data_IF_577483175877
#
_entry.id   IF_577483175877
#
_cell.length_a   1.000
_cell.length_b   1.000
_cell.length_c   1.000
_cell.angle_alpha   90.00
_cell.angle_beta   90.00
_cell.angle_gamma   90.00
#
_symmetry.space_group_name_H-M   'P 1'
#
loop_
_entity.id
_entity.type
_entity.pdbx_description
1 polymer ?
#
# COMPACT_ATOMS: atom_id res chain seq x y z
N UNK A 1 13.90 21.84 -25.80
CA UNK A 1 13.19 21.14 -25.41
C UNK A 1 13.14 20.79 -23.63
N UNK A 2 12.02 20.87 -23.24
CA UNK A 2 12.38 20.73 -21.68
C UNK A 2 12.03 19.03 -21.45
N UNK A 3 13.18 18.67 -20.73
CA UNK A 3 13.47 17.07 -20.38
C UNK A 3 12.50 17.13 -19.19
N UNK A 4 11.23 16.34 -19.31
CA UNK A 4 10.38 16.21 -17.93
C UNK A 4 11.14 15.38 -17.48
N UNK A 5 10.78 15.39 -16.15
CA UNK A 5 10.93 14.79 -14.64
C UNK A 5 10.47 13.69 -15.02
N UNK A 6 11.18 12.25 -14.51
CA UNK A 6 10.48 11.11 -14.88
C UNK A 6 9.55 11.27 -13.29
N UNK A 7 8.26 10.67 -13.53
CA UNK A 7 7.82 10.45 -12.21
C UNK A 7 7.54 9.48 -11.37
N UNK A 8 8.56 9.49 -10.38
CA UNK A 8 9.17 8.32 -9.34
C UNK A 8 7.77 8.28 -8.91
N UNK A 9 7.49 6.79 -8.96
CA UNK A 9 6.62 5.92 -8.39
C UNK A 9 6.22 4.39 -8.23
N UNK A 10 6.16 4.19 -6.96
CA UNK A 10 5.76 2.80 -6.12
C UNK A 10 4.45 2.07 -6.81
N UNK A 11 4.50 0.96 -7.08
CA UNK A 11 3.37 -0.22 -7.43
C UNK A 11 3.01 -0.87 -6.04
N UNK A 12 1.38 -1.20 -5.85
CA UNK A 12 0.74 -1.35 -5.17
C UNK A 12 1.65 -3.07 -4.28
N UNK A 13 2.66 -3.63 -4.75
CA UNK A 13 3.48 -4.62 -4.07
C UNK A 13 4.44 -3.42 -3.14
N UNK A 14 4.90 -3.00 -3.72
CA UNK A 14 5.82 -1.79 -2.45
C UNK A 14 4.93 -1.39 -1.75
N UNK A 15 3.75 -0.73 -1.70
CA UNK A 15 2.96 -0.27 -0.81
C UNK A 15 2.44 -0.84 0.01
N UNK A 16 2.27 -2.22 -0.12
CA UNK A 16 1.97 -3.64 0.75
C UNK A 16 3.51 -3.60 1.79
N UNK A 17 4.41 -4.39 1.30
CA UNK A 17 5.50 -3.79 1.96
C UNK A 17 6.35 -3.05 2.72
N UNK A 18 5.35 -1.55 2.75
CA UNK A 18 5.38 -0.95 3.50
C UNK A 18 4.34 -0.73 4.85
N UNK A 19 3.34 -1.96 4.51
CA UNK A 19 2.18 -1.82 5.33
C UNK A 19 1.31 -0.46 5.16
N UNK A 20 1.36 0.17 4.18
CA UNK A 20 0.63 0.97 3.78
C UNK A 20 -0.86 0.87 2.99
N UNK A 21 -0.32 0.11 2.51
CA UNK A 21 -2.02 -1.17 2.08
C UNK A 21 -2.65 -0.99 2.64
N UNK A 22 -2.47 -1.92 3.92
CA UNK A 22 -3.17 -2.30 4.94
C UNK A 22 -3.52 -1.33 5.51
N UNK A 23 -2.95 -0.53 5.95
CA UNK A 23 -3.25 0.76 6.48
C UNK A 23 -4.51 1.53 5.85
N UNK A 24 -4.49 2.08 4.76
CA UNK A 24 -5.54 2.02 4.13
C UNK A 24 -6.79 1.76 3.91
N UNK A 25 -6.47 0.15 4.28
CA UNK A 25 -7.84 -0.61 4.33
C UNK A 25 -8.23 -0.36 5.72
N UNK A 26 -8.07 -0.58 5.93
CA UNK A 26 -8.18 -0.95 7.49
C UNK A 26 -8.29 0.56 8.36
N UNK A 27 -7.86 1.80 8.12
CA UNK A 27 -8.01 2.93 8.79
C UNK A 27 -9.38 3.49 7.98
N UNK A 28 -9.86 3.36 6.54
CA UNK A 28 -10.15 4.35 5.91
C UNK A 28 -11.10 3.19 4.90
N UNK A 29 -10.91 2.50 4.46
CA UNK A 29 -11.96 2.01 3.71
C UNK A 29 -12.86 0.54 3.93
N UNK A 30 -11.99 0.14 5.39
CA UNK A 30 -12.93 -1.03 5.78
C UNK A 30 -14.19 -0.73 6.77
N UNK A 31 -13.86 0.72 7.28
CA UNK A 31 -15.19 0.96 8.09
C UNK A 31 -16.44 1.42 7.32
N UNK A 32 -16.12 1.09 5.72
CA UNK A 32 -16.98 1.78 5.01
C UNK A 32 -17.06 0.25 3.88
N UNK A 33 -16.86 -0.50 4.48
CA UNK A 33 -17.47 -1.86 3.52
C UNK A 33 -16.68 -1.96 2.48
N UNK A 34 -15.33 -1.30 2.11
CA UNK A 34 -14.87 -0.92 1.34
C UNK A 34 -12.89 -1.80 0.87
N UNK A 35 -12.80 -2.45 0.20
CA UNK A 35 -11.35 -3.02 0.66
C UNK A 35 -10.77 -2.78 -0.79
N UNK A 36 -9.36 -2.47 -1.18
CA UNK A 36 -8.38 -2.27 -2.03
C UNK A 36 -7.99 -3.86 -2.49
N UNK A 37 -7.90 -3.93 -3.68
CA UNK A 37 -7.14 -5.33 -4.39
C UNK A 37 -5.47 -5.03 -4.38
N UNK A 38 -5.03 -6.23 -5.04
CA UNK A 38 -3.85 -6.15 -4.89
C UNK A 38 -3.42 -7.34 -5.80
N UNK A 39 -2.95 -7.27 -6.83
CA UNK A 39 -2.29 -8.58 -7.70
C UNK A 39 -0.90 -8.44 -7.34
N UNK A 40 -0.69 -9.68 -6.79
CA UNK A 40 1.05 -9.92 -6.42
C UNK A 40 2.09 -9.90 -7.44
N UNK A 41 1.64 -10.54 -8.70
CA UNK A 41 1.98 -10.90 -9.62
C UNK A 41 2.62 -9.28 -10.81
N UNK A 42 1.60 -8.76 -10.72
CA UNK A 42 1.57 -7.71 -11.46
C UNK A 42 2.56 -6.21 -10.63
N UNK A 43 1.53 -6.23 -9.48
CA UNK A 43 1.61 -5.03 -8.19
C UNK A 43 0.31 -4.31 -8.91
N UNK A 44 -0.51 -4.60 -9.85
CA UNK A 44 -1.47 -3.32 -10.06
C UNK A 44 -2.45 -3.36 -8.69
N UNK A 45 -3.47 -2.40 -8.57
CA UNK A 45 -4.59 -2.89 -8.37
C UNK A 45 -5.88 -2.54 -9.00
N UNK A 46 -6.82 -3.46 -9.50
CA UNK A 46 -7.73 -3.77 -10.70
C UNK A 46 -9.34 -3.48 -10.37
N UNK A 47 -9.43 -3.45 -8.95
CA UNK A 47 -10.67 -3.67 -8.53
C UNK A 47 -10.63 -2.86 -6.79
N UNK A 48 -11.92 -2.27 -6.47
CA UNK A 48 -12.06 -2.38 -5.03
C UNK A 48 -13.23 -3.40 -4.82
N UNK A 49 -13.06 -4.25 -3.20
CA UNK A 49 -13.96 -4.85 -3.04
C UNK A 49 -15.04 -4.08 -2.05
N UNK A 50 -16.25 -4.56 -2.10
CA UNK A 50 -17.55 -4.46 -1.42
C UNK A 50 -18.17 -5.66 -0.65
N UNK A 51 -18.71 -5.18 0.43
CA UNK A 51 -18.42 -6.25 1.60
C UNK A 51 -20.18 -6.18 1.59
N UNK A 52 -20.71 -7.45 2.16
CA UNK A 52 -21.84 -7.47 1.41
C UNK A 52 -22.79 -7.11 3.38
N UNK A 53 -22.33 -7.13 4.18
CA UNK A 53 -22.64 -6.32 5.19
C UNK A 53 -21.98 -5.35 5.47
N UNK A 54 -21.61 -4.33 4.54
CA UNK A 54 -21.08 -3.43 4.96
C UNK A 54 -19.81 -2.59 6.12
N UNK A 55 -19.26 -3.87 6.16
CA UNK A 55 -17.86 -3.38 6.89
C UNK A 55 -16.85 -4.83 6.60
N UNK A 56 -15.37 -4.59 6.50
CA UNK A 56 -14.52 -5.47 6.30
C UNK A 56 -14.05 -5.24 7.78
N UNK A 57 -13.27 -6.82 7.80
CA UNK A 57 -12.55 -7.27 9.23
C UNK A 57 -11.08 -8.02 8.23
N UNK A 58 -9.93 -7.77 9.21
CA UNK A 58 -9.17 -8.17 8.89
C UNK A 58 -9.18 -9.16 9.49
N UNK A 59 -8.96 -10.87 9.29
CA UNK A 59 -8.87 -12.16 9.87
C UNK A 59 -7.42 -11.76 10.79
N UNK A 60 -6.94 -12.15 12.34
CA UNK A 60 -6.15 -12.42 12.92
C UNK A 60 -4.80 -12.28 12.79
N UNK A 61 -4.82 -13.81 11.69
CA UNK A 61 -4.09 -14.22 10.88
C UNK A 61 -2.54 -13.16 10.43
N UNK A 62 -3.92 -12.43 9.13
CA UNK A 62 -3.69 -11.90 8.39
C UNK A 62 -2.76 -10.17 9.38
N UNK A 63 -3.93 -9.94 10.69
CA UNK A 63 -3.13 -8.82 10.90
C UNK A 63 -1.91 -8.90 11.39
N UNK A 64 -1.00 -10.15 11.99
CA UNK A 64 -0.01 -10.26 12.46
C UNK A 64 1.25 -10.64 11.60
N UNK A 65 1.19 -10.40 9.48
CA UNK A 65 1.61 -10.00 8.87
C UNK A 65 1.87 -8.93 8.39
N UNK A 66 1.30 -8.04 8.71
CA UNK A 66 1.15 -6.19 8.35
C UNK A 66 1.96 -5.73 8.92
N UNK A 67 3.76 -5.45 8.04
CA UNK A 67 4.66 -4.71 8.24
C UNK A 67 4.42 -3.81 9.32
N UNK A 68 4.92 -3.57 10.23
CA UNK A 68 4.67 -2.13 11.51
C UNK A 68 5.95 -1.69 11.48
N UNK A 69 6.21 -0.56 10.06
CA UNK A 69 7.20 0.46 10.25
C UNK A 69 6.81 1.83 10.73
N UNK A 70 7.44 2.34 11.04
CA UNK A 70 7.42 3.91 11.76
C UNK A 70 7.54 4.32 10.13
N UNK A 71 7.36 5.64 9.99
CA UNK A 71 7.41 6.58 9.08
C UNK A 71 8.63 6.82 8.39
N UNK A 72 9.33 7.48 9.40
CA UNK A 72 11.17 7.53 9.37
C UNK A 72 11.50 5.76 8.78
N UNK A 73 11.28 4.72 8.95
CA UNK A 73 11.92 3.52 8.11
C UNK A 73 11.18 2.75 6.86
N UNK A 74 9.49 3.62 6.91
CA UNK A 74 9.03 3.56 5.52
C UNK A 74 9.78 4.91 4.29
N UNK A 75 10.35 6.27 4.53
CA UNK A 75 10.90 6.84 4.17
C UNK A 75 12.18 6.26 3.52
N UNK A 76 13.03 5.51 4.17
CA UNK A 76 14.04 4.91 4.10
C UNK A 76 14.29 3.72 2.99
N UNK A 77 13.21 3.24 3.04
CA UNK A 77 12.56 1.95 2.06
C UNK A 77 12.07 2.60 0.66
N UNK A 78 11.66 4.13 0.76
CA UNK A 78 10.58 4.82 -0.10
C UNK A 78 12.26 5.05 -1.16
N UNK A 79 13.03 5.87 -0.38
CA UNK A 79 14.04 6.21 -1.23
C UNK A 79 14.93 5.12 -1.81
N UNK A 80 15.11 3.83 -0.95
CA UNK A 80 15.67 2.64 -1.78
C UNK A 80 14.78 2.29 -3.18
N UNK A 81 13.55 2.07 -2.92
CA UNK A 81 12.84 1.57 -4.04
C UNK A 81 12.83 2.71 -5.07
N UNK A 82 12.80 3.92 -4.80
CA UNK A 82 12.81 5.22 -5.94
C UNK A 82 14.41 5.21 -6.48
N UNK A 83 15.39 4.59 -6.48
CA UNK A 83 16.50 4.62 -6.33
C UNK A 83 17.26 6.47 -6.44
N UNK A 84 16.66 6.70 -5.17
CA UNK A 84 17.16 8.35 -4.13
C UNK A 84 18.26 7.84 -3.47
N UNK A 85 19.39 8.77 -3.06
CA UNK A 85 20.23 8.85 -2.21
C UNK A 85 19.43 10.20 -1.37
N UNK A 86 19.23 10.17 0.43
CA UNK A 86 19.05 11.22 0.85
C UNK A 86 20.22 12.56 0.65
N UNK A 87 19.85 13.57 0.66
CA UNK A 87 20.42 14.94 0.89
C UNK A 87 20.86 15.07 1.47
#
# INVERSE_FOLDING_TARGET
MVTGNEVKAINWNQLAELGLMARINQEVLHPLGLAVSRNPETGSSDHIFVSDDGVYEYSAGTKSQIPKLTNEQIEEKLLVMIGGSRK
#
